data_IF_123121539572
#
_entry.id   IF_123121539572
#
_cell.length_a   1.000
_cell.length_b   1.000
_cell.length_c   1.000
_cell.angle_alpha   90.00
_cell.angle_beta   90.00
_cell.angle_gamma   90.00
#
_symmetry.space_group_name_H-M   'P 1'
#
loop_
_entity.id
_entity.type
_entity.pdbx_description
1 polymer ?
#
# COMPACT_ATOMS: atom_id res chain seq x y z
N UNK A 1 -40.65 59.59 -31.96
CA UNK A 1 -39.62 59.10 -32.30
C UNK A 1 -39.53 57.85 -31.08
N UNK A 2 -40.02 56.86 -31.39
CA UNK A 2 -39.70 55.50 -30.51
C UNK A 2 -38.93 54.36 -30.81
N UNK A 3 -37.91 54.02 -30.54
CA UNK A 3 -36.82 53.26 -30.66
C UNK A 3 -37.27 51.86 -29.96
N UNK A 4 -38.04 50.59 -30.64
CA UNK A 4 -38.16 49.81 -29.53
C UNK A 4 -36.88 48.61 -29.92
N UNK A 5 -36.24 48.56 -28.89
CA UNK A 5 -34.68 47.13 -28.73
C UNK A 5 -35.31 46.13 -28.63
N UNK A 6 -35.72 44.90 -29.68
CA UNK A 6 -35.71 43.98 -29.39
C UNK A 6 -34.56 43.20 -28.63
N UNK A 7 -34.55 42.68 -27.75
CA UNK A 7 -33.71 41.76 -26.66
C UNK A 7 -33.85 39.99 -26.99
N UNK A 8 -32.96 39.40 -27.95
CA UNK A 8 -33.56 37.84 -28.55
C UNK A 8 -32.69 37.10 -27.70
N UNK A 9 -33.57 36.46 -26.53
CA UNK A 9 -33.17 35.32 -25.34
C UNK A 9 -32.84 34.42 -26.27
N UNK A 10 -31.02 33.87 -26.35
CA UNK A 10 -31.20 32.52 -27.05
C UNK A 10 -30.89 31.84 -25.44
N UNK A 11 -31.92 30.81 -25.42
CA UNK A 11 -31.70 29.71 -24.28
C UNK A 11 -30.91 28.95 -24.67
N UNK A 12 -29.75 28.47 -23.97
CA UNK A 12 -29.05 27.28 -24.45
C UNK A 12 -29.46 26.16 -23.54
N UNK A 13 -30.42 25.39 -23.95
CA UNK A 13 -30.84 23.63 -23.03
C UNK A 13 -29.30 23.16 -22.77
N UNK A 14 -28.80 23.22 -21.49
CA UNK A 14 -27.58 21.97 -21.00
C UNK A 14 -28.22 21.10 -21.15
N UNK A 15 -28.48 19.67 -21.80
CA UNK A 15 -28.54 18.20 -21.23
C UNK A 15 -27.71 18.17 -20.40
N UNK A 16 -27.63 17.98 -18.97
CA UNK A 16 -26.50 17.05 -17.99
C UNK A 16 -27.38 15.25 -18.47
N UNK A 17 -25.95 14.77 -19.39
CA UNK A 17 -26.49 13.23 -18.99
C UNK A 17 -25.95 13.03 -17.64
N UNK A 18 -26.75 12.39 -16.77
CA UNK A 18 -26.42 11.88 -15.45
C UNK A 18 -25.95 10.83 -16.07
N UNK A 19 -24.56 10.12 -16.31
CA UNK A 19 -23.71 8.71 -16.04
C UNK A 19 -24.46 8.41 -14.32
N UNK A 20 -25.16 7.45 -14.55
CA UNK A 20 -25.26 7.23 -12.98
C UNK A 20 -24.10 5.86 -13.02
N UNK A 21 -23.57 5.47 -11.62
CA UNK A 21 -22.56 4.85 -11.74
C UNK A 21 -23.01 3.58 -11.77
N UNK A 22 -22.68 2.89 -12.82
CA UNK A 22 -22.60 1.43 -12.75
C UNK A 22 -22.34 0.94 -11.42
N UNK A 23 -23.37 0.16 -11.35
CA UNK A 23 -23.09 -0.78 -9.86
C UNK A 23 -21.59 -1.36 -10.32
N UNK A 24 -21.15 -1.38 -8.73
CA UNK A 24 -19.81 -1.75 -8.90
C UNK A 24 -19.83 -3.26 -8.49
N UNK A 25 -19.68 -3.98 -10.16
CA UNK A 25 -19.91 -5.67 -9.91
C UNK A 25 -18.44 -6.05 -10.05
N UNK A 26 -18.01 -5.74 -8.45
CA UNK A 26 -17.05 -6.53 -7.85
C UNK A 26 -17.73 -6.87 -6.30
N UNK A 27 -18.91 -7.39 -5.98
CA UNK A 27 -19.25 -8.06 -4.73
C UNK A 27 -18.85 -9.39 -4.29
N UNK A 28 -17.63 -9.72 -5.48
CA UNK A 28 -17.36 -11.27 -4.79
C UNK A 28 -15.62 -10.88 -4.07
N UNK A 29 -15.09 -9.46 -3.76
CA UNK A 29 -14.44 -9.43 -2.91
C UNK A 29 -15.17 -8.98 -1.42
N UNK A 30 -15.82 -9.67 -1.17
CA UNK A 30 -16.54 -9.87 0.16
C UNK A 30 -15.43 -9.30 1.36
N UNK A 31 -15.98 -7.49 1.63
CA UNK A 31 -14.98 -6.81 3.20
C UNK A 31 -14.46 -8.01 4.35
N UNK A 32 -13.16 -8.29 4.07
CA UNK A 32 -12.90 -8.88 5.12
C UNK A 32 -12.62 -8.26 5.87
N UNK A 33 -13.64 -7.89 6.99
CA UNK A 33 -14.24 -6.47 7.68
C UNK A 33 -14.10 -7.78 9.20
N UNK A 34 -13.02 -7.26 9.93
CA UNK A 34 -12.56 -7.43 11.23
C UNK A 34 -13.66 -6.83 12.09
N UNK A 35 -14.27 -8.04 12.71
CA UNK A 35 -15.72 -7.49 13.87
C UNK A 35 -14.78 -7.72 14.72
N UNK A 36 -14.53 -6.96 15.90
CA UNK A 36 -13.82 -6.94 17.15
C UNK A 36 -14.52 -8.06 17.94
N UNK A 37 -13.47 -9.65 18.39
CA UNK A 37 -13.50 -10.74 19.91
C UNK A 37 -13.39 -11.79 18.73
N UNK A 38 -12.07 -12.29 18.95
CA UNK A 38 -11.70 -13.59 18.49
C UNK A 38 -11.16 -13.93 17.95
N UNK A 39 -9.56 -13.62 17.54
CA UNK A 39 -8.59 -14.32 17.20
C UNK A 39 -8.43 -15.41 16.05
N UNK A 40 -7.12 -14.85 15.41
CA UNK A 40 -6.63 -15.90 14.24
C UNK A 40 -7.25 -15.37 12.58
N UNK A 41 -5.93 -14.83 12.03
CA UNK A 41 -6.27 -15.23 10.66
C UNK A 41 -6.77 -16.15 9.82
N UNK A 42 -7.55 -16.91 9.51
CA UNK A 42 -8.01 -17.78 8.45
C UNK A 42 -7.46 -17.45 7.29
N UNK A 43 -6.48 -18.45 7.01
CA UNK A 43 -5.67 -18.82 6.01
C UNK A 43 -6.63 -19.31 5.13
N UNK A 44 -7.23 -18.87 3.90
CA UNK A 44 -7.98 -19.51 2.64
C UNK A 44 -7.27 -21.02 2.88
N UNK A 45 -8.67 -21.58 3.05
CA UNK A 45 -8.59 -23.40 2.56
C UNK A 45 -7.38 -23.55 1.35
N UNK A 46 -6.69 -24.62 1.38
CA UNK A 46 -6.02 -24.68 -0.31
C UNK A 46 -6.83 -24.87 -0.71
N UNK A 47 -8.15 -25.11 -1.20
CA UNK A 47 -9.28 -25.60 -1.79
C UNK A 47 -9.93 -24.81 -2.21
N UNK A 48 -10.07 -23.27 -1.96
CA UNK A 48 -10.91 -22.45 -2.87
C UNK A 48 -10.82 -21.84 -3.98
N UNK A 49 -10.75 -22.92 -5.10
CA UNK A 49 -10.51 -23.01 -6.37
C UNK A 49 -11.10 -21.30 -7.17
N UNK A 50 -9.87 -20.64 -6.96
CA UNK A 50 -10.06 -19.15 -7.61
C UNK A 50 -10.54 -19.35 -9.32
N UNK A 51 -12.19 -19.04 -9.28
CA UNK A 51 -12.00 -18.99 -10.82
C UNK A 51 -11.78 -17.83 -11.41
N UNK A 52 -10.47 -17.65 -12.21
CA UNK A 52 -10.00 -16.68 -13.05
C UNK A 52 -11.09 -16.90 -13.64
N UNK A 53 -11.81 -16.06 -15.00
CA UNK A 53 -12.43 -15.42 -15.75
C UNK A 53 -11.02 -15.14 -16.90
N UNK A 54 -10.57 -15.28 -17.53
CA UNK A 54 -9.92 -14.96 -18.33
C UNK A 54 -10.41 -14.36 -19.69
N UNK A 55 -10.60 -13.39 -19.86
CA UNK A 55 -11.40 -12.27 -21.07
C UNK A 55 -10.24 -12.60 -22.39
N UNK A 56 -10.76 -13.64 -23.36
CA UNK A 56 -9.75 -13.50 -24.70
C UNK A 56 -10.26 -11.98 -25.33
N UNK A 57 -9.33 -11.42 -25.32
CA UNK A 57 -9.07 -10.35 -26.72
C UNK A 57 -8.36 -10.97 -27.48
N UNK A 58 -8.91 -10.59 -28.39
CA UNK A 58 -8.05 -11.39 -30.20
C UNK A 58 -7.14 -9.88 -30.36
N UNK A 59 -5.54 -10.37 -30.10
CA UNK A 59 -5.46 -9.53 -30.62
C UNK A 59 -4.58 -9.53 -32.34
N UNK A 60 -5.27 -9.37 -33.27
CA UNK A 60 -4.11 -9.72 -34.34
C UNK A 60 -2.81 -9.74 -34.45
N UNK A 61 -2.32 -10.60 -35.34
CA UNK A 61 -0.31 -10.81 -34.94
C UNK A 61 -0.14 -9.93 -36.40
N UNK A 62 0.76 -8.99 -35.80
CA UNK A 62 1.34 -8.50 -36.86
C UNK A 62 2.69 -9.34 -37.54
N UNK A 63 2.86 -9.08 -38.59
CA UNK A 63 3.87 -10.48 -39.07
C UNK A 63 5.09 -9.77 -39.05
N UNK A 64 6.34 -10.70 -38.88
CA UNK A 64 7.77 -9.88 -38.50
C UNK A 64 8.06 -9.86 -39.97
N UNK A 65 9.14 -8.37 -40.10
CA UNK A 65 10.28 -8.20 -41.10
C UNK A 65 10.95 -8.57 -41.32
N UNK A 66 12.08 -9.08 -41.99
CA UNK A 66 12.75 -10.05 -42.83
C UNK A 66 13.99 -9.35 -41.91
N UNK A 67 15.06 -10.03 -41.64
CA UNK A 67 16.33 -9.68 -40.49
C UNK A 67 17.44 -9.44 -41.38
N UNK A 68 17.72 -8.27 -41.62
CA UNK A 68 19.11 -7.59 -42.15
C UNK A 68 20.38 -8.47 -41.92
N UNK A 69 20.95 -8.39 -42.69
CA UNK A 69 22.49 -9.46 -42.54
C UNK A 69 23.63 -8.64 -41.73
N UNK A 70 24.14 -9.39 -40.29
CA UNK A 70 25.14 -8.86 -39.26
C UNK A 70 26.33 -8.89 -39.87
N UNK A 71 27.11 -8.40 -39.88
CA UNK A 71 28.82 -8.26 -40.22
C UNK A 71 29.55 -8.42 -38.85
N UNK A 72 29.95 -9.47 -38.90
CA UNK A 72 31.26 -10.09 -38.05
C UNK A 72 32.52 -8.86 -37.90
N UNK A 73 32.15 -8.20 -36.72
CA UNK A 73 33.16 -6.88 -36.53
C UNK A 73 33.58 -7.72 -34.98
N UNK A 74 35.17 -7.24 -34.50
CA UNK A 74 35.87 -7.24 -33.81
C UNK A 74 35.71 -7.28 -32.00
N UNK A 75 35.89 -7.77 -31.06
CA UNK A 75 36.22 -7.55 -29.88
C UNK A 75 35.89 -6.10 -29.61
N UNK A 76 34.99 -5.91 -29.11
CA UNK A 76 34.87 -4.15 -28.15
C UNK A 76 35.22 -4.62 -26.59
N UNK A 77 36.10 -3.81 -26.51
CA UNK A 77 36.48 -3.64 -25.32
C UNK A 77 35.34 -3.12 -24.16
N UNK A 78 35.03 -3.96 -23.19
CA UNK A 78 33.29 -3.63 -22.37
C UNK A 78 33.22 -2.29 -21.75
N UNK A 79 32.19 -2.18 -22.25
CA UNK A 79 31.28 -0.46 -21.79
C UNK A 79 31.29 -0.89 -20.22
N UNK A 80 32.11 0.09 -18.90
CA UNK A 80 31.78 0.16 -17.91
C UNK A 80 30.24 -0.18 -17.56
N UNK A 81 29.92 -0.83 -16.99
CA UNK A 81 28.83 -0.52 -16.45
C UNK A 81 27.76 0.46 -15.62
N UNK A 82 26.79 0.93 -16.26
CA UNK A 82 26.38 2.41 -15.62
C UNK A 82 26.02 1.88 -14.46
N UNK A 83 26.35 2.89 -12.93
CA UNK A 83 25.99 2.69 -11.86
C UNK A 83 24.18 2.79 -12.14
N UNK A 84 23.64 2.14 -10.96
CA UNK A 84 22.28 1.93 -11.15
C UNK A 84 21.83 3.64 -10.48
N UNK A 85 20.91 4.38 -11.76
CA UNK A 85 20.38 5.91 -11.73
C UNK A 85 19.59 4.95 -9.93
N UNK A 86 19.62 5.75 -9.63
CA UNK A 86 18.81 6.34 -8.07
C UNK A 86 17.32 6.60 -9.03
N UNK A 87 15.99 5.84 -8.47
CA UNK A 87 14.84 6.49 -9.10
C UNK A 87 14.58 8.09 -8.40
N UNK A 88 14.07 8.87 -9.30
CA UNK A 88 13.37 9.94 -8.92
C UNK A 88 12.92 10.05 -8.09
N UNK A 89 12.49 10.60 -6.76
CA UNK A 89 11.43 10.57 -6.17
C UNK A 89 10.36 11.18 -6.02
N UNK A 90 9.01 10.54 -6.10
CA UNK A 90 7.53 10.62 -5.92
C UNK A 90 7.71 10.53 -4.17
N UNK A 91 7.30 11.51 -3.38
CA UNK A 91 7.23 11.84 -2.22
C UNK A 91 6.30 10.69 -1.06
N UNK A 92 7.58 10.45 -0.06
CA UNK A 92 7.19 8.94 0.50
C UNK A 92 8.64 8.29 1.21
N UNK A 93 9.68 8.48 0.99
CA UNK A 93 10.86 7.57 2.21
C UNK A 93 11.07 9.00 3.17
N UNK A 94 10.28 9.00 4.36
CA UNK A 94 10.19 10.26 5.55
C UNK A 94 11.36 8.85 6.79
N UNK A 95 11.73 9.38 7.42
CA UNK A 95 11.84 8.35 8.84
C UNK A 95 11.99 7.76 8.90
N UNK A 96 10.37 7.61 8.48
CA UNK A 96 9.93 5.83 8.96
C UNK A 96 10.50 4.70 8.42
N UNK A 97 11.17 4.84 7.22
CA UNK A 97 11.90 3.72 6.63
C UNK A 97 12.92 3.00 7.30
N UNK A 98 13.45 4.03 7.80
CA UNK A 98 14.74 3.93 8.74
C UNK A 98 14.54 3.35 10.02
N UNK A 99 13.55 3.97 9.76
CA UNK A 99 12.51 3.05 11.72
C UNK A 99 12.68 1.84 11.75
N UNK A 100 11.67 1.64 10.24
CA UNK A 100 11.06 0.28 10.22
C UNK A 100 12.21 -1.09 10.36
N UNK A 101 13.42 -0.34 9.01
CA UNK A 101 14.31 -1.13 8.69
C UNK A 101 15.50 -1.32 9.85
N UNK A 102 15.52 -0.22 10.61
CA UNK A 102 16.35 -0.31 12.32
C UNK A 102 15.86 -1.62 13.07
N UNK A 103 14.71 -1.60 13.33
CA UNK A 103 14.01 -2.76 14.03
C UNK A 103 13.80 -4.17 13.82
N UNK A 104 13.90 -4.10 12.03
CA UNK A 104 13.47 -5.23 11.17
C UNK A 104 14.90 -5.78 11.34
N UNK A 105 16.06 -5.67 11.06
CA UNK A 105 17.46 -5.53 11.18
C UNK A 105 17.62 -6.35 12.59
N UNK A 106 17.41 -5.91 13.79
CA UNK A 106 17.79 -5.93 14.93
C UNK A 106 17.32 -7.26 15.25
N UNK A 107 15.73 -7.34 14.60
CA UNK A 107 14.59 -9.01 14.50
C UNK A 107 15.78 -10.05 13.87
N UNK A 108 17.02 -9.27 13.45
CA UNK A 108 18.02 -10.29 12.29
C UNK A 108 17.28 -10.71 10.80
N UNK A 109 16.31 -9.99 10.86
CA UNK A 109 15.53 -9.47 9.14
C UNK A 109 16.42 -8.98 8.12
N UNK A 110 16.06 -9.23 6.87
CA UNK A 110 16.37 -8.39 5.85
C UNK A 110 15.77 -7.19 5.60
N UNK A 111 16.57 -5.96 5.78
CA UNK A 111 15.52 -4.63 5.50
C UNK A 111 14.56 -4.70 4.35
N UNK A 112 13.50 -4.23 4.64
CA UNK A 112 12.59 -3.79 4.03
C UNK A 112 13.08 -3.13 2.27
N UNK A 113 12.73 -2.98 1.07
CA UNK A 113 12.48 -2.16 0.12
C UNK A 113 11.15 -1.24 0.43
N UNK A 114 11.18 -0.25 -0.16
CA UNK A 114 10.27 0.89 -0.09
C UNK A 114 9.61 0.48 -1.50
N UNK A 115 8.04 0.45 -1.02
CA UNK A 115 6.85 -0.04 -2.49
C UNK A 115 6.17 1.15 -2.74
N UNK A 116 6.34 2.03 -3.66
CA UNK A 116 5.51 3.15 -3.70
C UNK A 116 3.89 2.85 -3.82
N UNK A 117 4.17 1.48 -4.28
CA UNK A 117 2.54 0.81 -4.45
C UNK A 117 1.91 0.52 -2.96
N UNK A 118 2.49 0.53 -2.09
CA UNK A 118 2.06 0.03 -0.96
C UNK A 118 2.16 1.57 0.32
N UNK A 119 2.84 2.71 -0.20
CA UNK A 119 2.73 3.22 0.15
C UNK A 119 1.76 4.73 0.09
N UNK A 120 0.68 4.13 -1.13
CA UNK A 120 -0.33 4.68 -1.93
C UNK A 120 -1.33 3.93 -1.23
N UNK A 121 -1.08 2.18 -1.06
CA UNK A 121 -2.36 1.82 -0.33
C UNK A 121 -2.62 2.04 0.85
N UNK A 122 -1.30 2.13 1.97
CA UNK A 122 -1.24 2.81 3.63
C UNK A 122 -1.76 3.95 3.37
N UNK A 123 -1.39 4.93 2.65
CA UNK A 123 -2.17 6.42 2.62
C UNK A 123 -3.23 6.42 2.54
N UNK A 124 -4.06 5.62 1.27
CA UNK A 124 -5.40 5.72 1.36
C UNK A 124 -6.21 4.75 2.57
N UNK A 125 -5.62 3.54 3.24
CA UNK A 125 -6.33 2.92 3.83
C UNK A 125 -6.59 4.23 5.25
N UNK A 126 -5.09 4.86 5.63
CA UNK A 126 -4.87 5.88 6.59
C UNK A 126 -6.41 6.86 6.59
N UNK A 127 -6.42 7.93 5.41
CA UNK A 127 -6.93 8.61 5.31
C UNK A 127 -8.25 7.91 5.01
N UNK A 128 -9.02 7.20 5.07
CA UNK A 128 -10.13 5.86 5.07
C UNK A 128 -10.65 5.62 6.68
N UNK A 129 -9.48 5.75 7.36
CA UNK A 129 -9.82 5.53 9.09
C UNK A 129 -10.43 6.25 9.63
N UNK A 130 -11.65 6.36 8.73
CA UNK A 130 -12.66 7.94 9.65
C UNK A 130 -13.61 6.74 11.35
N UNK A 131 -13.37 7.61 12.05
CA UNK A 131 -14.20 6.68 13.45
C UNK A 131 -13.43 5.37 14.06
N UNK A 132 -12.12 5.20 13.51
CA UNK A 132 -11.60 4.04 14.12
C UNK A 132 -10.52 3.48 12.95
N UNK A 133 -9.86 2.59 13.63
CA UNK A 133 -8.82 1.53 12.31
C UNK A 133 -9.48 0.21 11.85
N UNK A 134 -9.18 1.22 10.22
CA UNK A 134 -10.61 0.35 9.03
C UNK A 134 -9.11 -0.23 8.15
N UNK A 135 -9.07 -1.69 8.69
CA UNK A 135 -8.59 -2.63 8.02
C UNK A 135 -8.78 -2.50 6.19
N UNK A 136 -7.89 -2.21 5.52
CA UNK A 136 -8.18 -2.20 3.78
C UNK A 136 -7.13 -2.52 3.18
N UNK A 137 -7.02 -4.24 2.55
CA UNK A 137 -6.12 -5.04 2.25
C UNK A 137 -6.39 -4.24 0.80
N UNK A 138 -5.65 -3.56 0.11
CA UNK A 138 -5.79 -2.65 -1.27
C UNK A 138 -4.68 -3.50 -2.29
N UNK A 139 -5.16 -4.14 -3.49
CA UNK A 139 -4.20 -4.69 -4.83
C UNK A 139 -2.80 -4.62 -4.30
N UNK A 140 -2.74 -6.08 -4.22
CA UNK A 140 -0.65 -5.74 -3.82
C UNK A 140 -0.65 -5.66 -2.11
N UNK A 141 -1.21 -5.85 -1.68
CA UNK A 141 -1.04 -5.61 0.02
C UNK A 141 -1.82 -7.06 0.46
N UNK A 142 -0.21 -7.69 1.06
CA UNK A 142 -0.41 -8.87 1.81
C UNK A 142 -0.59 -9.01 3.12
N UNK A 143 -0.58 -7.59 3.63
CA UNK A 143 -0.73 -7.64 4.75
C UNK A 143 -0.47 -5.99 5.37
N UNK A 144 -1.64 -5.91 6.65
CA UNK A 144 -1.08 -4.40 6.88
C UNK A 144 -1.68 -4.27 8.54
N UNK A 145 -1.13 -3.45 9.04
CA UNK A 145 -1.00 -2.87 10.43
C UNK A 145 -1.70 -1.34 10.39
N UNK A 146 -2.04 -1.51 11.45
CA UNK A 146 -2.86 0.06 11.51
C UNK A 146 -2.44 0.32 13.37
N UNK A 147 -2.28 2.25 13.33
CA UNK A 147 -2.46 2.68 14.62
C UNK A 147 -2.84 3.77 14.90
N UNK A 148 -3.60 4.31 15.79
CA UNK A 148 -3.32 5.94 16.43
C UNK A 148 -2.34 6.68 16.08
N UNK A 149 -2.06 7.75 15.74
CA UNK A 149 -0.94 8.52 16.23
C UNK A 149 -0.96 9.93 15.63
N UNK A 150 0.38 10.42 15.73
CA UNK A 150 0.79 11.72 14.72
C UNK A 150 1.86 11.79 13.91
N UNK A 151 2.27 12.76 13.10
CA UNK A 151 3.29 12.63 12.04
C UNK A 151 4.69 12.57 12.42
N UNK A 152 4.59 12.90 13.53
CA UNK A 152 6.56 13.53 14.58
C UNK A 152 6.44 11.32 15.57
N UNK A 153 5.58 10.48 15.66
CA UNK A 153 5.59 9.08 16.81
C UNK A 153 5.64 8.28 16.16
N UNK A 154 6.17 7.82 14.65
CA UNK A 154 6.06 6.81 14.19
C UNK A 154 7.14 5.71 14.79
N UNK A 155 8.02 5.60 15.42
CA UNK A 155 8.74 4.94 16.43
C UNK A 155 8.08 4.36 17.50
N UNK A 156 7.63 5.57 18.14
CA UNK A 156 6.49 5.02 19.39
C UNK A 156 5.53 3.87 18.61
N UNK A 157 4.91 4.34 17.69
CA UNK A 157 3.79 3.11 16.92
C UNK A 157 4.39 2.19 16.50
N UNK A 158 5.52 2.13 15.75
CA UNK A 158 6.24 1.06 15.34
C UNK A 158 6.63 0.29 16.57
N UNK A 159 7.53 0.78 17.51
CA UNK A 159 8.17 -0.37 18.30
C UNK A 159 7.05 -0.50 19.42
N UNK A 160 6.34 0.56 20.30
CA UNK A 160 5.79 0.41 21.23
C UNK A 160 4.49 -0.37 20.89
N UNK A 161 4.08 0.48 19.83
CA UNK A 161 2.37 0.01 20.03
C UNK A 161 2.70 -1.10 18.86
N UNK A 162 3.12 -1.35 17.91
CA UNK A 162 3.08 -2.78 16.53
C UNK A 162 3.96 -3.82 17.18
N UNK A 163 5.72 -3.57 17.81
CA UNK A 163 6.73 -4.39 17.79
C UNK A 163 6.49 -5.34 19.19
N UNK A 164 6.37 -4.23 20.11
CA UNK A 164 5.86 -4.54 21.71
C UNK A 164 4.94 -5.64 22.24
N UNK A 165 3.84 -5.50 21.04
CA UNK A 165 3.07 -7.14 21.14
C UNK A 165 3.66 -8.32 21.39
N UNK A 166 4.73 -8.48 20.78
CA UNK A 166 5.77 -9.59 21.50
C UNK A 166 6.68 -8.88 22.20
N UNK A 167 6.78 -8.60 23.16
CA UNK A 167 8.33 -8.23 23.54
C UNK A 167 9.40 -9.03 23.76
N UNK A 168 9.47 -10.00 23.72
CA UNK A 168 10.11 -11.17 23.69
C UNK A 168 10.84 -11.78 22.52
N UNK A 169 10.13 -11.15 21.51
CA UNK A 169 10.81 -10.95 20.15
C UNK A 169 12.50 -10.72 19.75
N UNK A 170 13.15 -11.44 18.81
CA UNK A 170 14.67 -10.90 18.80
C UNK A 170 15.05 -9.53 18.62
N UNK A 171 15.96 -8.79 18.84
CA UNK A 171 16.31 -7.62 19.05
C UNK A 171 15.60 -6.26 19.55
N UNK A 172 14.98 -7.11 20.44
CA UNK A 172 13.92 -5.93 21.20
C UNK A 172 14.58 -5.82 22.55
N UNK A 173 15.35 -6.94 23.27
CA UNK A 173 16.40 -6.62 24.45
C UNK A 173 15.96 -5.85 25.65
N UNK A 174 14.63 -6.38 25.98
CA UNK A 174 13.54 -5.71 26.99
C UNK A 174 13.51 -4.41 26.81
N UNK A 175 14.22 -3.82 25.88
CA UNK A 175 13.18 -2.32 25.43
C UNK A 175 11.83 -1.91 25.48
N UNK A 176 11.00 -2.75 25.56
CA UNK A 176 9.45 -2.96 25.49
C UNK A 176 9.37 -2.70 26.90
N UNK A 177 9.57 -2.95 27.91
CA UNK A 177 9.37 -2.21 28.82
C UNK A 177 9.04 -0.49 29.49
N UNK A 178 9.92 -0.06 28.38
CA UNK A 178 9.60 1.49 28.69
C UNK A 178 9.15 2.00 27.46
N UNK A 179 9.03 1.53 26.09
CA UNK A 179 8.85 1.60 24.67
C UNK A 179 6.97 1.01 24.40
N UNK A 180 6.99 0.36 25.13
CA UNK A 180 4.80 0.33 25.09
C UNK A 180 4.29 1.18 25.90
N UNK A 181 5.14 2.01 26.64
CA UNK A 181 4.36 2.86 27.49
C UNK A 181 3.12 3.67 27.10
N UNK A 182 2.18 4.21 27.38
CA UNK A 182 1.18 4.16 26.71
C UNK A 182 0.57 3.40 25.85
N UNK A 183 1.05 2.22 24.91
CA UNK A 183 0.09 1.46 25.16
C UNK A 183 -0.39 -0.06 25.61
N UNK A 184 -2.03 -0.11 24.79
CA UNK A 184 -2.64 -1.32 25.72
C UNK A 184 -2.96 -2.19 24.46
N UNK A 185 -2.05 -3.51 24.56
CA UNK A 185 -2.23 -4.56 23.72
C UNK A 185 -3.51 -5.68 23.57
N UNK A 186 -4.39 -5.29 24.45
CA UNK A 186 -5.23 -6.24 24.91
C UNK A 186 -4.64 -7.60 24.73
N UNK A 187 -3.43 -8.07 24.72
CA UNK A 187 -2.92 -9.53 24.17
C UNK A 187 -2.77 -9.91 22.72
N UNK A 188 -3.12 -8.89 21.70
CA UNK A 188 -2.88 -8.84 20.74
C UNK A 188 -1.38 -9.03 20.31
N UNK A 189 -0.73 -9.75 19.12
CA UNK A 189 0.02 -10.14 18.59
C UNK A 189 0.48 -9.76 17.30
N UNK A 190 -0.82 -9.53 16.28
CA UNK A 190 -1.14 -9.50 15.09
C UNK A 190 -0.10 -8.37 14.30
N UNK A 191 -0.06 -7.59 15.03
CA UNK A 191 1.06 -6.65 14.25
C UNK A 191 2.43 -6.98 14.17
N UNK A 192 2.83 -7.44 15.58
CA UNK A 192 4.48 -7.78 15.63
C UNK A 192 4.41 -8.97 14.91
N UNK A 193 3.70 -10.39 14.45
CA UNK A 193 3.82 -11.44 13.94
C UNK A 193 3.39 -10.41 12.20
N UNK A 194 2.83 -9.68 11.53
CA UNK A 194 3.12 -8.91 10.54
C UNK A 194 4.55 -8.47 10.25
N UNK A 195 5.18 -7.83 10.92
CA UNK A 195 5.80 -6.95 10.70
C UNK A 195 7.30 -8.09 11.07
N UNK A 196 7.73 -8.90 11.64
CA UNK A 196 8.41 -10.13 11.76
C UNK A 196 8.08 -10.80 10.49
N UNK A 197 7.24 -10.90 9.68
CA UNK A 197 6.17 -11.80 9.03
C UNK A 197 7.83 -11.91 7.93
N UNK A 198 7.77 -12.81 6.44
CA UNK A 198 8.73 -13.12 6.16
C UNK A 198 8.72 -11.91 4.18
N UNK A 199 7.74 -10.98 4.61
CA UNK A 199 7.48 -9.74 3.78
C UNK A 199 8.57 -8.98 3.09
N UNK A 200 8.82 -8.38 1.92
CA UNK A 200 10.33 -8.24 1.76
C UNK A 200 9.76 -6.18 1.11
N UNK A 201 8.75 -6.09 0.93
CA UNK A 201 8.42 -4.87 0.82
C UNK A 201 7.23 -3.87 1.78
N UNK A 202 7.47 -2.86 1.73
CA UNK A 202 6.63 -1.81 2.83
C UNK A 202 6.20 -0.61 2.36
N UNK A 203 5.02 -0.47 2.57
CA UNK A 203 4.78 1.20 2.69
C UNK A 203 4.26 1.81 3.74
N UNK A 204 4.53 2.43 4.11
CA UNK A 204 4.20 3.25 5.46
C UNK A 204 3.49 5.12 5.26
N UNK A 205 2.21 5.60 5.47
CA UNK A 205 1.68 6.91 5.80
C UNK A 205 1.12 6.94 6.90
N UNK A 206 0.74 8.19 7.31
CA UNK A 206 0.06 8.93 8.10
C UNK A 206 -0.88 10.02 7.50
N UNK A 207 -2.19 9.94 7.96
CA UNK A 207 -2.97 10.43 8.22
C UNK A 207 -3.53 11.45 8.89
N UNK A 208 -3.01 13.14 8.82
CA UNK A 208 -3.41 13.77 9.12
C UNK A 208 -5.08 13.93 10.15
N UNK A 209 -5.52 13.93 8.91
CA UNK A 209 -7.51 13.58 9.07
C UNK A 209 -7.75 12.53 9.95
N UNK A 210 -6.96 11.92 10.34
CA UNK A 210 -7.79 10.67 10.86
C UNK A 210 -6.85 10.20 12.09
N UNK A 211 -5.07 11.07 11.69
CA UNK A 211 -4.84 10.49 13.03
C UNK A 211 -4.39 8.98 13.19
N UNK A 212 -3.95 8.50 12.31
CA UNK A 212 -3.55 6.90 11.41
C UNK A 212 -2.53 7.02 10.88
N UNK A 213 -1.77 6.15 11.56
CA UNK A 213 -0.84 5.67 11.14
C UNK A 213 -0.87 4.15 10.37
N UNK A 214 -0.53 3.99 9.15
CA UNK A 214 -0.68 2.51 8.31
C UNK A 214 -0.31 1.82 7.52
N UNK A 215 0.86 0.82 7.40
CA UNK A 215 1.56 0.27 7.09
C UNK A 215 1.00 -0.78 5.82
N UNK A 216 1.71 -1.48 4.44
CA UNK A 216 1.50 -2.41 4.31
C UNK A 216 2.61 -3.13 3.78
N UNK A 217 2.36 -3.98 3.73
CA UNK A 217 3.45 -4.92 3.47
C UNK A 217 3.03 -6.01 2.44
N UNK A 218 3.98 -6.19 1.59
CA UNK A 218 4.07 -7.66 0.79
C UNK A 218 5.56 -8.58 0.52
#
# INVERSE_FOLDING_TARGET
MYALKTLSVLAIAATTVFAAPTPAENGALEARQWRGGNRYWNRPDSNAEVTTYAYGGDSPAETPAPAAPQTWGAPSSAPATPAPSAPATPGGGGDWLDIANKWRVAGGKPAFTESSTLVANAQKTADDSVGGLQHQLNPGTMAQVLAPGDASDFETVYLGGWLCELPNSPGLDGICASASNGWNHEGQTGHAEILTGDYKSIGCAFSSGTGVWSCDLA
#
